data_IF_057394327811
#
_entry.id   IF_057394327811
#
_cell.length_a   1.000
_cell.length_b   1.000
_cell.length_c   1.000
_cell.angle_alpha   90.00
_cell.angle_beta   90.00
_cell.angle_gamma   90.00
#
_symmetry.space_group_name_H-M   'P 1'
#
loop_
_entity.id
_entity.type
_entity.pdbx_description
1 polymer ?
#
# COMPACT_ATOMS: atom_id res chain seq x y z
N UNK A 1 -0.01 -46.83 62.99
CA UNK A 1 -1.18 -46.88 63.27
C UNK A 1 -1.66 -45.55 63.48
N UNK A 2 -3.01 -44.96 63.42
CA UNK A 2 -3.78 -44.92 62.08
C UNK A 2 -4.99 -44.37 62.68
N UNK A 3 -5.56 -43.91 61.65
CA UNK A 3 -7.41 -43.09 61.95
C UNK A 3 -7.43 -41.99 61.56
N UNK A 4 -8.75 -41.37 61.21
CA UNK A 4 -9.84 -41.76 60.30
C UNK A 4 -10.35 -41.03 59.64
N UNK A 5 -10.66 -41.33 58.08
CA UNK A 5 -11.69 -40.94 57.40
C UNK A 5 -12.65 -39.57 57.55
N UNK A 6 -13.20 -38.65 57.30
CA UNK A 6 -14.95 -38.74 56.89
C UNK A 6 -14.82 -37.69 55.55
N UNK A 7 -15.58 -38.38 55.37
CA UNK A 7 -16.35 -38.20 53.62
C UNK A 7 -17.84 -37.58 54.35
N UNK A 8 -18.28 -36.58 53.25
CA UNK A 8 -19.40 -35.94 52.72
C UNK A 8 -19.24 -35.40 51.39
N UNK A 9 -20.07 -35.57 50.44
CA UNK A 9 -21.12 -35.58 49.61
C UNK A 9 -21.61 -33.91 49.76
N UNK A 10 -22.17 -33.27 48.16
CA UNK A 10 -22.60 -32.55 48.29
C UNK A 10 -22.62 -31.75 46.85
N UNK A 11 -23.56 -32.01 46.12
CA UNK A 11 -23.73 -31.88 44.72
C UNK A 11 -24.67 -30.37 44.76
N UNK A 12 -24.14 -29.48 44.01
CA UNK A 12 -24.67 -28.78 43.13
C UNK A 12 -24.92 -27.97 41.90
N UNK A 13 -25.00 -28.60 40.93
CA UNK A 13 -24.74 -27.83 39.62
C UNK A 13 -25.80 -26.24 39.34
N UNK A 14 -25.09 -25.67 39.13
CA UNK A 14 -25.32 -24.09 38.73
C UNK A 14 -25.43 -23.28 37.93
N UNK A 15 -25.42 -23.76 36.73
CA UNK A 15 -25.28 -22.78 35.39
C UNK A 15 -25.96 -21.24 35.71
N UNK A 16 -24.94 -20.48 35.47
CA UNK A 16 -25.24 -18.96 35.35
C UNK A 16 -25.08 -18.49 33.74
N UNK A 17 -25.97 -18.91 33.20
CA UNK A 17 -26.23 -18.20 31.59
C UNK A 17 -26.83 -16.83 32.58
N UNK A 18 -25.72 -15.75 32.64
CA UNK A 18 -26.26 -14.22 32.39
C UNK A 18 -25.77 -13.49 30.97
N UNK A 19 -27.27 -13.40 30.37
CA UNK A 19 -27.75 -13.02 29.19
C UNK A 19 -27.16 -11.35 29.60
N UNK A 20 -26.23 -10.94 28.99
CA UNK A 20 -26.05 -9.32 29.11
C UNK A 20 -26.56 -9.03 27.77
N UNK A 21 -27.87 -8.67 27.85
CA UNK A 21 -28.38 -7.43 26.69
C UNK A 21 -27.58 -6.24 27.20
N UNK A 22 -26.55 -6.28 26.30
CA UNK A 22 -25.64 -5.11 25.57
C UNK A 22 -25.92 -4.29 24.60
N UNK A 23 -27.08 -3.13 25.33
CA UNK A 23 -27.32 -1.91 24.52
C UNK A 23 -25.53 -1.70 23.35
N UNK A 24 -26.22 -2.03 22.35
CA UNK A 24 -25.22 -0.77 21.22
C UNK A 24 -24.84 0.30 21.60
N UNK A 25 -23.97 0.83 21.97
CA UNK A 25 -23.72 2.47 21.92
C UNK A 25 -22.81 1.76 20.97
N UNK A 26 -22.94 2.10 19.84
CA UNK A 26 -22.35 3.02 18.02
C UNK A 26 -21.34 3.11 18.78
N UNK A 27 -20.29 2.94 18.09
CA UNK A 27 -18.82 3.85 18.38
C UNK A 27 -19.07 5.00 17.31
N UNK A 28 -18.49 6.06 18.22
CA UNK A 28 -18.45 7.42 17.56
C UNK A 28 -17.67 7.67 16.28
N UNK A 29 -17.39 6.60 16.31
CA UNK A 29 -15.90 6.43 14.80
C UNK A 29 -16.29 6.03 13.58
N UNK A 30 -17.84 5.83 13.60
CA UNK A 30 -17.67 5.31 11.99
C UNK A 30 -18.58 6.64 11.12
N UNK A 31 -18.77 7.54 11.95
CA UNK A 31 -19.71 8.61 10.72
C UNK A 31 -19.24 9.76 10.39
N UNK A 32 -17.20 10.44 10.79
CA UNK A 32 -16.93 11.10 10.34
C UNK A 32 -15.71 11.34 9.76
N UNK A 33 -14.89 10.11 8.66
CA UNK A 33 -13.80 9.85 8.46
C UNK A 33 -13.93 9.97 6.73
N UNK A 34 -15.12 9.58 6.15
CA UNK A 34 -15.60 9.72 4.47
C UNK A 34 -16.77 9.67 4.32
N UNK A 35 -17.72 10.75 4.23
CA UNK A 35 -18.74 11.44 3.76
C UNK A 35 -17.86 11.83 2.00
N UNK A 36 -17.97 10.55 1.36
CA UNK A 36 -17.39 11.77 0.20
C UNK A 36 -18.48 13.00 -0.23
N UNK A 37 -18.47 14.08 -0.30
CA UNK A 37 -19.09 14.97 -0.95
C UNK A 37 -19.69 14.44 -2.04
N UNK A 38 -21.24 14.91 -2.20
CA UNK A 38 -21.87 14.67 -3.52
C UNK A 38 -21.10 16.27 -4.39
N UNK A 39 -20.30 15.76 -4.68
CA UNK A 39 -19.59 16.51 -6.11
C UNK A 39 -20.67 15.84 -7.41
N UNK A 40 -21.50 16.54 -7.89
CA UNK A 40 -22.01 16.40 -9.34
C UNK A 40 -20.64 15.76 -10.52
N UNK A 41 -21.52 14.45 -10.54
CA UNK A 41 -20.60 13.53 -11.15
C UNK A 41 -19.95 14.14 -12.47
N UNK A 42 -18.99 13.78 -12.84
CA UNK A 42 -18.11 13.35 -13.53
C UNK A 42 -17.68 11.54 -13.85
N UNK A 43 -17.65 11.32 -12.60
CA UNK A 43 -16.99 9.79 -12.39
C UNK A 43 -18.53 8.93 -12.72
N UNK A 44 -18.55 8.86 -13.81
CA UNK A 44 -19.20 7.59 -13.92
C UNK A 44 -18.69 6.06 -13.40
N UNK A 45 -19.71 5.92 -12.36
CA UNK A 45 -19.39 4.64 -11.45
C UNK A 45 -18.15 3.72 -12.54
N UNK A 46 -17.26 3.42 -12.65
CA UNK A 46 -16.18 2.53 -12.86
C UNK A 46 -16.28 1.39 -12.11
N UNK A 47 -17.88 1.49 -11.46
CA UNK A 47 -18.05 -0.55 -11.04
C UNK A 47 -17.09 -1.23 -12.36
N UNK A 48 -16.41 -1.94 -11.91
CA UNK A 48 -16.57 -3.23 -12.36
C UNK A 48 -16.17 -3.46 -13.55
N UNK A 49 -14.62 -2.43 -14.35
CA UNK A 49 -14.23 -3.10 -15.58
C UNK A 49 -13.52 -3.62 -15.38
N UNK A 50 -13.76 -5.03 -15.10
CA UNK A 50 -12.94 -6.57 -15.17
C UNK A 50 -12.27 -6.04 -16.92
N UNK A 51 -10.89 -5.93 -16.10
CA UNK A 51 -9.60 -6.25 -17.20
C UNK A 51 -9.74 -7.53 -17.69
N UNK A 52 -11.80 -8.06 -17.92
CA UNK A 52 -11.99 -9.56 -18.82
C UNK A 52 -11.12 -8.89 -20.54
N UNK A 53 -10.00 -8.90 -20.81
CA UNK A 53 -9.65 -9.64 -22.15
C UNK A 53 -10.53 -9.18 -23.40
N UNK A 54 -11.37 -8.10 -23.65
CA UNK A 54 -12.23 -7.81 -24.68
C UNK A 54 -11.52 -6.37 -24.36
N UNK A 55 -10.81 -5.75 -25.35
CA UNK A 55 -10.79 -4.10 -25.69
C UNK A 55 -11.80 -4.29 -26.41
N UNK A 56 -12.76 -3.49 -26.37
CA UNK A 56 -13.78 -3.15 -26.96
C UNK A 56 -13.53 -2.04 -28.18
N UNK A 57 -12.86 -2.29 -28.79
CA UNK A 57 -12.59 -1.17 -29.65
C UNK A 57 -13.77 -0.08 -30.32
N UNK A 58 -13.80 0.81 -28.60
CA UNK A 58 -14.81 2.02 -29.04
C UNK A 58 -13.27 2.80 -29.89
N UNK A 59 -14.26 2.94 -31.51
CA UNK A 59 -13.43 3.72 -32.14
C UNK A 59 -13.00 5.68 -31.83
N UNK A 60 -12.94 5.62 -30.33
CA UNK A 60 -12.44 6.63 -30.16
C UNK A 60 -11.30 6.77 -29.25
N UNK A 61 -10.97 8.07 -29.95
CA UNK A 61 -9.71 8.30 -29.54
C UNK A 61 -9.77 8.58 -27.66
N UNK A 62 -9.22 8.40 -26.65
CA UNK A 62 -9.04 8.34 -25.34
C UNK A 62 -8.89 9.85 -24.77
N UNK A 63 -7.91 10.73 -26.24
CA UNK A 63 -7.65 12.31 -25.86
C UNK A 63 -9.21 12.70 -25.89
N UNK A 64 -9.47 13.15 -24.95
CA UNK A 64 -10.80 14.24 -24.35
C UNK A 64 -10.83 15.17 -25.67
N UNK A 65 -10.02 16.18 -25.89
CA UNK A 65 -9.75 16.98 -27.06
C UNK A 65 -9.15 16.77 -28.29
N UNK A 66 -9.21 15.38 -28.88
CA UNK A 66 -8.94 14.79 -29.92
C UNK A 66 -9.78 15.29 -31.26
N UNK A 67 -9.24 16.41 -31.95
CA UNK A 67 -10.29 16.90 -33.31
C UNK A 67 -10.67 15.60 -34.20
N UNK A 68 -9.60 14.14 -33.87
CA UNK A 68 -9.67 13.17 -34.93
C UNK A 68 -10.95 12.21 -34.71
N UNK A 69 -12.10 12.44 -34.03
CA UNK A 69 -12.86 11.57 -33.20
C UNK A 69 -13.04 9.97 -34.29
N UNK A 70 -12.58 10.24 -35.67
CA UNK A 70 -12.82 8.98 -36.31
C UNK A 70 -11.21 7.97 -37.14
N UNK A 71 -11.15 7.10 -37.02
CA UNK A 71 -9.91 6.60 -37.36
C UNK A 71 -10.05 5.25 -38.12
N UNK A 72 -9.60 4.91 -39.15
CA UNK A 72 -9.38 3.73 -40.00
C UNK A 72 -9.22 2.32 -39.26
N UNK A 73 -9.89 2.00 -39.48
CA UNK A 73 -9.69 0.26 -38.73
C UNK A 73 -8.10 -0.38 -38.85
N UNK A 74 -7.95 -0.32 -39.83
CA UNK A 74 -6.74 -0.77 -40.46
C UNK A 74 -5.06 0.34 -40.05
N UNK A 75 -5.39 1.11 -39.26
CA UNK A 75 -3.91 1.85 -39.14
C UNK A 75 -3.75 1.12 -37.59
N UNK A 76 -4.97 1.08 -36.96
CA UNK A 76 -4.94 0.87 -35.32
C UNK A 76 -4.06 -0.37 -34.72
N UNK A 77 -3.79 -1.74 -35.64
CA UNK A 77 -2.96 -2.83 -35.17
C UNK A 77 -1.87 -2.85 -34.13
N UNK A 78 -0.66 -1.05 -34.13
CA UNK A 78 0.20 -0.73 -33.56
C UNK A 78 0.40 0.60 -32.81
N UNK A 79 -0.38 0.89 -31.89
CA UNK A 79 -0.96 1.94 -30.96
C UNK A 79 -0.77 1.85 -29.60
N UNK A 80 0.04 2.03 -28.99
CA UNK A 80 -0.06 2.62 -27.28
C UNK A 80 -1.20 2.45 -26.86
N UNK A 81 -1.52 1.63 -26.15
CA UNK A 81 -2.83 1.59 -24.97
C UNK A 81 -2.33 2.20 -24.06
N UNK A 82 -2.82 3.41 -23.22
CA UNK A 82 -2.49 4.11 -21.73
C UNK A 82 -3.79 4.27 -21.14
N UNK A 83 -3.91 3.31 -19.95
CA UNK A 83 -4.93 2.88 -18.98
C UNK A 83 -5.85 2.81 -19.74
N UNK A 84 -6.48 1.50 -20.37
CA UNK A 84 -7.01 0.99 -21.28
C UNK A 84 -7.85 2.22 -22.40
N UNK A 85 -7.05 2.69 -22.38
CA UNK A 85 -7.50 4.05 -23.53
C UNK A 85 -6.44 3.79 -24.75
N UNK A 86 -6.65 3.82 -26.22
CA UNK A 86 -6.51 4.39 -27.05
C UNK A 86 -5.73 5.29 -27.77
N UNK A 87 -4.94 5.97 -27.99
CA UNK A 87 -4.34 6.95 -28.53
C UNK A 87 -4.22 7.23 -30.12
N UNK A 88 -4.81 8.33 -30.96
CA UNK A 88 -4.71 8.16 -32.24
C UNK A 88 -3.85 8.35 -32.61
N UNK A 89 -2.32 8.81 -32.10
CA UNK A 89 -1.32 9.76 -32.46
C UNK A 89 -0.86 9.76 -30.98
N UNK A 90 0.65 10.05 -31.28
CA UNK A 90 1.79 10.70 -30.51
C UNK A 90 1.42 11.43 -29.22
N UNK A 91 0.75 12.97 -29.94
CA UNK A 91 0.36 13.76 -29.11
C UNK A 91 -0.77 13.44 -28.85
N UNK A 92 -1.73 12.61 -28.66
CA UNK A 92 -2.83 11.87 -28.10
C UNK A 92 -2.43 11.38 -26.83
N UNK A 93 -1.79 10.73 -27.28
CA UNK A 93 -1.03 9.47 -25.99
C UNK A 93 -0.11 10.27 -24.63
N UNK A 94 0.97 11.71 -25.67
CA UNK A 94 1.27 12.46 -24.62
C UNK A 94 -0.05 13.40 -23.67
N UNK A 95 -0.92 13.37 -24.42
CA UNK A 95 -2.11 14.57 -24.13
C UNK A 95 -2.87 13.63 -22.66
N UNK A 96 -2.93 12.83 -22.97
CA UNK A 96 -3.80 11.49 -21.85
C UNK A 96 -2.71 11.05 -20.83
N UNK A 97 -1.42 11.05 -20.94
CA UNK A 97 -0.28 10.96 -20.06
C UNK A 97 -0.08 12.21 -18.88
N UNK A 98 -0.30 13.29 -19.34
CA UNK A 98 -0.18 14.48 -18.76
C UNK A 98 -1.42 15.14 -18.16
N UNK A 99 -2.62 14.31 -18.79
CA UNK A 99 -3.80 14.16 -17.90
C UNK A 99 -3.86 13.73 -16.77
N UNK A 100 -3.16 12.01 -17.01
CA UNK A 100 -3.06 11.43 -15.93
C UNK A 100 -2.12 11.73 -15.07
N UNK A 101 -1.20 12.32 -15.14
CA UNK A 101 -0.12 13.29 -14.40
C UNK A 101 -0.78 13.84 -13.41
N UNK A 102 -1.33 15.23 -14.23
CA UNK A 102 -1.92 16.12 -13.05
C UNK A 102 -2.82 15.46 -12.66
N UNK A 103 -3.85 14.50 -12.71
CA UNK A 103 -4.36 13.86 -11.84
C UNK A 103 -4.48 13.34 -10.67
N UNK A 104 -2.73 12.58 -10.88
CA UNK A 104 -2.40 12.00 -10.25
C UNK A 104 -1.54 12.86 -9.09
N UNK A 105 -1.86 14.46 -9.16
CA UNK A 105 -0.99 15.41 -8.48
C UNK A 105 -2.53 16.09 -7.47
N UNK A 106 -3.28 15.20 -7.92
CA UNK A 106 -5.08 16.32 -7.01
C UNK A 106 -4.55 17.73 -7.30
N UNK A 107 -5.67 18.08 -7.13
CA UNK A 107 -5.83 20.09 -7.13
C UNK A 107 -5.17 20.55 -5.82
N UNK A 108 -4.70 19.82 -4.96
CA UNK A 108 -4.14 19.97 -3.96
C UNK A 108 -2.28 20.02 -3.63
N UNK A 109 -1.60 20.58 -3.34
CA UNK A 109 -0.45 20.79 -3.21
C UNK A 109 0.19 19.25 -1.87
N UNK A 110 0.33 18.26 -2.53
CA UNK A 110 0.24 17.07 -1.94
C UNK A 110 1.86 16.58 -1.00
N UNK A 111 2.76 18.28 -1.12
CA UNK A 111 3.63 18.50 -0.49
C UNK A 111 3.47 18.66 1.45
N UNK A 112 2.02 18.95 1.45
CA UNK A 112 1.59 19.05 2.56
C UNK A 112 1.68 17.69 3.15
N UNK A 113 2.35 16.43 3.68
CA UNK A 113 1.99 15.38 4.08
C UNK A 113 1.44 15.41 5.31
N UNK A 114 -0.20 14.23 5.13
CA UNK A 114 -1.14 14.56 6.53
C UNK A 114 -0.69 15.01 7.10
N UNK A 115 -1.50 15.97 7.73
CA UNK A 115 -1.41 16.60 9.29
C UNK A 115 -1.87 15.64 10.03
N UNK A 116 -2.22 14.80 9.70
CA UNK A 116 -3.05 13.50 10.66
C UNK A 116 -2.01 12.98 11.41
N UNK A 117 -0.41 13.17 11.34
CA UNK A 117 0.02 13.00 12.72
C UNK A 117 0.69 13.41 13.20
N UNK A 118 0.21 14.55 13.32
CA UNK A 118 1.12 15.70 14.65
C UNK A 118 0.13 15.34 15.53
N UNK A 119 -1.04 14.96 15.58
CA UNK A 119 -1.82 14.54 16.92
C UNK A 119 -1.99 12.89 17.49
N UNK A 120 -0.15 12.23 17.21
CA UNK A 120 -0.45 11.15 17.55
C UNK A 120 0.11 10.62 18.86
N UNK A 121 -0.18 10.22 19.97
CA UNK A 121 0.53 10.23 21.46
C UNK A 121 1.82 9.28 20.70
N UNK A 122 2.61 10.03 21.17
CA UNK A 122 4.43 9.32 21.57
C UNK A 122 4.17 7.66 21.89
N UNK A 123 4.85 7.08 21.05
CA UNK A 123 4.86 5.90 21.83
C UNK A 123 5.20 5.55 23.46
N UNK A 124 6.23 5.89 23.49
CA UNK A 124 6.77 5.67 24.65
C UNK A 124 5.77 6.27 25.86
N UNK A 125 5.21 7.43 25.67
CA UNK A 125 4.16 7.95 26.81
C UNK A 125 2.76 6.86 26.75
N UNK A 126 2.45 6.63 24.95
CA UNK A 126 1.12 5.19 25.22
C UNK A 126 1.49 3.97 26.29
N UNK A 127 2.76 4.03 25.78
CA UNK A 127 3.59 2.49 26.39
C UNK A 127 3.73 2.64 28.26
N UNK A 128 3.86 3.79 28.55
CA UNK A 128 4.25 4.17 29.96
C UNK A 128 2.72 4.14 30.21
N UNK A 129 1.51 4.49 29.71
CA UNK A 129 0.21 4.88 30.08
C UNK A 129 -0.49 3.25 29.79
N UNK A 130 -0.11 2.29 29.63
CA UNK A 130 -0.47 1.12 29.50
C UNK A 130 0.26 0.35 30.18
N UNK A 131 1.41 0.43 31.31
CA UNK A 131 2.15 -0.29 32.26
C UNK A 131 3.17 -0.99 31.55
N UNK A 132 3.36 -1.07 30.36
CA UNK A 132 4.11 -1.58 29.68
C UNK A 132 5.73 -1.17 29.88
N UNK A 133 5.56 0.32 29.97
CA UNK A 133 7.27 0.54 30.76
C UNK A 133 6.82 1.41 32.04
N UNK A 134 8.51 1.58 32.42
CA UNK A 134 8.11 2.32 33.44
C UNK A 134 8.52 3.64 33.22
N UNK A 135 8.53 4.64 33.94
CA UNK A 135 8.87 6.25 33.69
C UNK A 135 10.58 6.14 33.86
N UNK A 136 11.17 5.69 34.26
CA UNK A 136 12.94 5.37 34.39
C UNK A 136 13.09 4.62 33.25
N UNK A 137 12.64 3.57 32.86
CA UNK A 137 13.18 3.08 31.09
C UNK A 137 12.83 3.85 30.16
N UNK A 138 11.26 5.17 30.09
CA UNK A 138 11.18 5.95 29.38
C UNK A 138 12.42 6.79 29.53
N UNK A 139 13.30 7.48 30.60
CA UNK A 139 13.60 8.52 30.37
C UNK A 139 15.22 7.91 30.21
N UNK A 140 15.79 6.49 30.61
CA UNK A 140 16.79 5.80 29.87
C UNK A 140 16.71 5.75 28.41
N UNK A 141 16.02 5.49 28.00
CA UNK A 141 15.76 5.28 26.32
C UNK A 141 15.64 6.73 25.69
N UNK A 142 15.21 7.31 26.13
CA UNK A 142 15.06 8.68 25.42
C UNK A 142 16.80 9.83 25.72
N UNK A 143 17.67 9.56 26.79
CA UNK A 143 18.84 9.33 26.97
C UNK A 143 19.51 9.26 26.52
N UNK A 144 19.69 7.52 26.21
CA UNK A 144 20.50 7.18 24.57
C UNK A 144 20.10 7.43 24.03
N UNK A 145 18.88 7.54 23.07
CA UNK A 145 18.33 8.34 21.82
C UNK A 145 18.86 9.78 21.61
N UNK A 146 19.08 10.57 22.94
CA UNK A 146 19.79 11.76 22.47
C UNK A 146 21.42 11.95 22.43
N UNK A 147 21.75 11.12 23.08
CA UNK A 147 22.85 10.94 23.28
C UNK A 147 23.67 10.05 21.93
N UNK A 148 23.12 9.14 21.41
CA UNK A 148 23.26 8.84 20.07
C UNK A 148 22.84 9.64 18.50
N UNK A 149 22.04 10.43 19.09
CA UNK A 149 21.08 11.05 18.08
C UNK A 149 20.75 10.49 16.62
N UNK A 150 20.22 9.53 16.61
CA UNK A 150 20.28 8.31 16.10
C UNK A 150 18.75 7.66 16.67
N UNK A 151 18.45 6.76 15.46
CA UNK A 151 17.75 5.17 16.13
C UNK A 151 16.16 5.55 16.27
N UNK A 152 15.10 4.66 16.91
CA UNK A 152 14.15 4.45 17.48
C UNK A 152 14.03 4.67 18.58
N UNK A 153 13.33 5.24 19.23
CA UNK A 153 12.84 5.34 21.34
C UNK A 153 12.33 3.41 21.17
N UNK A 154 11.38 2.83 20.34
CA UNK A 154 11.41 1.77 20.19
C UNK A 154 12.80 0.84 20.33
N UNK A 155 13.47 0.47 19.53
CA UNK A 155 14.95 0.17 19.14
C UNK A 155 15.67 0.33 20.60
N UNK A 156 16.00 1.81 21.12
CA UNK A 156 16.24 1.93 22.68
C UNK A 156 15.75 1.29 23.52
N UNK A 157 14.34 1.65 23.97
CA UNK A 157 13.78 0.55 25.31
C UNK A 157 13.81 -0.68 24.90
N UNK A 158 14.46 -1.48 23.45
CA UNK A 158 14.56 -2.44 23.80
C UNK A 158 16.12 -2.88 24.06
N UNK A 159 16.80 -2.31 23.21
CA UNK A 159 18.54 -2.79 23.71
C UNK A 159 18.78 -1.94 24.99
N UNK A 160 18.19 -1.26 25.91
CA UNK A 160 18.61 -0.08 26.84
C UNK A 160 17.98 -0.75 28.21
N UNK A 161 16.59 -1.08 27.91
CA UNK A 161 15.79 -1.55 28.92
C UNK A 161 14.98 -3.00 28.69
N UNK A 162 15.74 -3.81 28.09
CA UNK A 162 15.27 -5.37 27.52
C UNK A 162 13.47 -5.12 28.08
N UNK A 163 13.15 -4.22 27.09
CA UNK A 163 11.42 -4.14 27.02
C UNK A 163 11.36 -5.23 25.32
N UNK A 164 10.36 -6.33 25.66
CA UNK A 164 10.26 -7.34 24.83
C UNK A 164 9.80 -6.49 23.42
N UNK A 165 10.29 -7.05 21.87
CA UNK A 165 10.07 -6.45 20.56
C UNK A 165 8.12 -6.78 20.40
N UNK A 166 7.67 -7.82 21.25
CA UNK A 166 5.76 -7.62 20.80
C UNK A 166 5.84 -6.53 21.24
N UNK A 167 5.78 -6.18 22.42
CA UNK A 167 5.19 -5.04 23.51
C UNK A 167 5.05 -3.62 22.48
N UNK A 168 6.67 -3.58 21.72
CA UNK A 168 6.64 -2.18 20.92
C UNK A 168 5.48 -2.19 19.79
N UNK A 169 5.92 -3.85 18.89
CA UNK A 169 5.06 -3.74 18.10
C UNK A 169 3.34 -3.60 18.25
N UNK A 170 2.70 -4.11 19.44
CA UNK A 170 1.42 -3.51 20.26
C UNK A 170 1.31 -2.21 20.48
N UNK A 171 2.35 -1.68 21.30
CA UNK A 171 2.02 -0.46 21.63
C UNK A 171 2.00 0.44 19.94
N UNK A 172 2.83 0.37 18.99
CA UNK A 172 2.86 0.94 17.74
C UNK A 172 1.29 0.49 16.87
N UNK A 173 0.75 -0.87 16.77
CA UNK A 173 -0.27 -0.79 16.62
C UNK A 173 -1.77 -0.25 17.29
N UNK A 174 -1.29 -0.15 18.29
CA UNK A 174 -2.41 0.90 19.11
C UNK A 174 -2.13 2.76 18.68
N UNK A 175 -1.16 2.70 18.87
CA UNK A 175 -0.47 4.21 17.85
C UNK A 175 -1.02 4.52 16.72
N UNK A 176 -1.28 3.51 15.56
CA UNK A 176 -1.94 3.78 14.45
C UNK A 176 -2.91 3.23 14.32
N UNK A 177 -3.71 2.36 15.12
CA UNK A 177 -4.99 1.72 14.97
C UNK A 177 -5.22 0.84 14.19
N UNK A 178 -4.01 0.00 13.85
CA UNK A 178 -4.15 -1.30 12.48
C UNK A 178 -3.56 -2.59 13.39
N UNK A 179 -3.64 -3.59 12.83
CA UNK A 179 -3.47 -4.74 12.89
C UNK A 179 -1.81 -5.15 12.99
N UNK A 180 -1.50 -6.19 13.94
CA UNK A 180 -0.21 -6.67 14.10
C UNK A 180 -0.16 -7.67 13.10
N UNK A 181 0.74 -8.04 12.08
CA UNK A 181 0.53 -8.52 10.62
C UNK A 181 2.02 -9.39 10.94
N UNK A 182 1.88 -10.93 10.79
CA UNK A 182 3.37 -11.71 10.81
C UNK A 182 3.33 -12.19 9.28
N UNK A 183 4.69 -12.56 9.01
CA UNK A 183 5.03 -13.11 7.67
C UNK A 183 4.56 -14.38 7.50
N UNK A 184 3.55 -15.11 8.41
CA UNK A 184 3.27 -16.67 8.16
C UNK A 184 2.34 -16.31 6.57
N UNK A 185 2.59 -17.60 5.93
CA UNK A 185 1.99 -17.79 4.82
C UNK A 185 2.77 -16.56 3.41
N UNK A 186 3.94 -16.35 4.01
CA UNK A 186 5.13 -15.16 2.99
C UNK A 186 5.95 -15.85 1.77
N UNK A 187 5.11 -15.54 0.89
CA UNK A 187 6.24 -15.92 -0.34
C UNK A 187 6.94 -15.26 -1.10
N UNK A 188 8.51 -14.59 -1.05
CA UNK A 188 9.23 -14.18 -1.09
C UNK A 188 8.82 -13.69 -2.79
N UNK A 189 9.00 -14.44 -4.03
CA UNK A 189 8.75 -15.07 -4.98
C UNK A 189 7.61 -14.37 -5.63
N UNK A 190 6.37 -14.53 -4.70
CA UNK A 190 4.98 -14.00 -5.31
C UNK A 190 4.60 -12.56 -4.62
N UNK A 191 5.42 -12.55 -3.81
CA UNK A 191 5.52 -10.82 -3.48
C UNK A 191 6.14 -9.69 -3.76
N UNK A 192 7.35 -10.36 -4.72
CA UNK A 192 8.77 -8.90 -5.24
C UNK A 192 7.76 -9.02 -6.40
N UNK A 193 6.46 -9.04 -7.10
CA UNK A 193 5.99 -9.45 -8.26
C UNK A 193 4.52 -7.76 -7.72
N UNK A 194 4.80 -7.68 -6.47
CA UNK A 194 3.33 -6.46 -6.13
C UNK A 194 3.57 -5.08 -6.52
N UNK A 195 4.84 -4.81 -6.11
CA UNK A 195 5.61 -3.48 -5.64
C UNK A 195 7.15 -3.41 -6.13
N UNK A 196 7.36 -2.44 -6.89
CA UNK A 196 8.99 -1.79 -7.08
C UNK A 196 9.75 -2.27 -6.27
N UNK A 197 10.82 -2.66 -6.41
CA UNK A 197 12.30 -3.29 -5.36
C UNK A 197 12.41 -1.80 -4.78
N UNK A 198 12.59 -0.58 -5.47
CA UNK A 198 12.78 0.68 -4.84
C UNK A 198 11.81 1.20 -3.56
N UNK A 199 10.34 0.74 -3.65
CA UNK A 199 9.83 1.18 -2.67
C UNK A 199 9.82 0.35 -1.26
N UNK A 200 10.04 -0.72 -1.94
CA UNK A 200 10.60 -2.17 -0.49
C UNK A 200 11.66 -1.03 -0.07
N UNK A 201 12.87 -0.76 -0.68
CA UNK A 201 14.15 -0.35 -0.42
C UNK A 201 13.89 1.33 0.52
N UNK A 202 13.08 1.93 -0.14
CA UNK A 202 13.36 3.52 0.03
C UNK A 202 11.75 3.91 1.01
N UNK A 203 10.61 3.30 0.79
CA UNK A 203 9.79 3.58 1.87
C UNK A 203 9.03 2.57 2.80
N UNK A 204 10.10 1.54 2.93
CA UNK A 204 10.01 0.56 4.06
C UNK A 204 8.57 -0.31 3.74
N UNK A 205 7.66 0.01 2.43
CA UNK A 205 6.50 -0.90 2.44
C UNK A 205 7.06 -2.23 2.34
N UNK A 206 6.34 -3.41 2.89
CA UNK A 206 7.08 -4.78 2.26
C UNK A 206 4.76 -5.35 2.44
N UNK A 207 4.96 -5.99 1.22
CA UNK A 207 3.97 -6.56 0.83
C UNK A 207 3.81 -8.33 1.34
N UNK A 208 3.07 -8.71 1.90
CA UNK A 208 3.62 -10.11 2.96
C UNK A 208 2.46 -10.98 2.56
N UNK A 209 0.98 -10.92 1.85
CA UNK A 209 0.73 -11.78 1.35
C UNK A 209 -1.06 -11.89 0.78
N UNK A 210 -1.40 -12.47 -0.13
CA UNK A 210 -2.90 -12.34 -0.30
C UNK A 210 -3.69 -13.11 -0.16
N UNK A 211 -5.03 -12.64 0.79
CA UNK A 211 -5.78 -14.15 1.35
C UNK A 211 -7.37 -13.35 0.57
N UNK A 212 -7.73 -14.82 0.77
CA UNK A 212 -9.26 -14.69 -0.08
C UNK A 212 -9.27 -14.32 -1.56
N UNK A 213 -7.98 -14.19 -2.27
CA UNK A 213 -8.19 -13.53 -3.28
C UNK A 213 -7.88 -12.37 -3.98
N UNK A 214 -8.65 -11.52 -2.83
CA UNK A 214 -8.75 -10.25 -2.69
C UNK A 214 -8.28 -9.00 -1.77
N UNK A 215 -7.73 -9.51 -0.37
CA UNK A 215 -6.84 -8.89 0.32
C UNK A 215 -5.52 -8.85 0.36
N UNK A 216 -4.29 -7.84 -0.12
CA UNK A 216 -3.33 -7.57 0.13
C UNK A 216 -3.01 -7.30 1.83
N UNK A 217 -2.41 -7.67 2.47
CA UNK A 217 -1.95 -7.18 3.63
C UNK A 217 -0.09 -6.75 3.19
N UNK A 218 -0.04 -5.73 3.51
CA UNK A 218 1.13 -4.66 3.63
C UNK A 218 1.63 -4.52 4.51
N UNK A 219 2.53 -4.64 5.04
CA UNK A 219 3.33 -5.03 6.49
C UNK A 219 4.74 -3.27 6.17
N UNK A 220 4.65 -2.74 7.97
CA UNK A 220 5.64 -1.81 8.31
C UNK A 220 5.91 -2.12 9.31
N UNK A 221 7.30 -1.68 9.47
CA UNK A 221 7.66 -1.85 10.68
C UNK A 221 7.38 -1.18 11.82
N UNK A 222 7.44 0.03 11.72
CA UNK A 222 7.18 1.35 11.93
C UNK A 222 5.86 2.34 12.21
N UNK A 223 6.13 3.00 10.70
CA UNK A 223 5.04 3.83 10.46
C UNK A 223 3.87 3.46 9.13
N UNK A 224 3.05 3.74 9.56
CA UNK A 224 2.24 2.92 8.17
C UNK A 224 1.99 4.42 7.04
N UNK A 225 2.11 3.96 5.61
CA UNK A 225 2.05 4.84 4.48
C UNK A 225 0.95 4.69 3.97
N UNK A 226 -0.44 5.39 4.82
CA UNK A 226 -1.43 5.34 4.03
C UNK A 226 -1.53 5.59 2.11
N UNK A 227 -0.81 6.73 1.96
CA UNK A 227 -0.54 6.80 0.36
C UNK A 227 -0.01 5.29 -0.21
N UNK A 228 0.70 4.88 0.52
CA UNK A 228 1.28 3.44 -0.29
C UNK A 228 0.76 2.41 -0.37
N UNK A 229 -0.78 2.38 0.82
CA UNK A 229 -1.63 1.40 0.77
C UNK A 229 -2.78 2.02 -0.47
N UNK A 230 -3.03 2.99 -0.56
CA UNK A 230 -3.77 3.51 -1.85
C UNK A 230 -3.17 3.02 -2.82
N UNK A 231 -1.92 3.91 -3.25
CA UNK A 231 -1.57 3.42 -4.42
C UNK A 231 -1.23 1.81 -5.24
N UNK A 232 -1.13 1.22 -3.83
CA UNK A 232 -0.55 -0.35 -4.26
C UNK A 232 -1.80 -0.74 -4.50
N UNK A 233 -3.08 -0.69 -3.51
CA UNK A 233 -4.59 -0.78 -4.09
C UNK A 233 -4.98 -0.09 -5.60
N UNK A 234 -4.59 1.11 -5.69
CA UNK A 234 -4.86 0.94 -7.21
C UNK A 234 -4.07 0.73 -8.73
N UNK A 235 -2.77 0.17 -7.94
CA UNK A 235 -1.79 -0.58 -8.71
C UNK A 235 -2.27 -1.96 -9.12
N UNK A 236 -3.20 -2.46 -7.84
CA UNK A 236 -3.12 -4.47 -7.78
C UNK A 236 -4.34 -4.59 -8.10
N UNK A 237 -5.67 -3.48 -7.96
CA UNK A 237 -7.03 -4.03 -8.04
C UNK A 237 -7.05 -4.89 -6.78
N UNK A 238 -6.14 -5.09 -5.48
CA UNK A 238 -6.59 -5.60 -4.73
C UNK A 238 -6.69 -4.90 -3.35
N UNK A 239 -7.62 -5.13 -2.88
CA UNK A 239 -8.06 -4.53 -1.99
C UNK A 239 -6.98 -4.09 0.11
N UNK A 240 -6.60 -3.29 0.23
CA UNK A 240 -5.21 -3.72 0.92
C UNK A 240 -5.30 -3.08 1.96
N UNK A 241 -5.05 -3.65 3.36
CA UNK A 241 -5.32 -3.66 4.60
C UNK A 241 -3.40 -3.71 5.21
N UNK A 242 -3.28 -2.72 5.84
CA UNK A 242 -1.73 -2.19 5.87
C UNK A 242 -1.86 -2.72 8.00
N UNK A 243 -0.65 -3.04 8.32
CA UNK A 243 0.01 -3.26 9.31
C UNK A 243 1.24 -3.24 9.83
N UNK A 244 1.33 -3.48 11.32
CA UNK A 244 2.63 -3.31 11.58
C UNK A 244 3.42 -4.88 11.69
N UNK A 245 4.28 -4.95 11.74
CA UNK A 245 5.04 -5.71 11.58
C UNK A 245 6.34 -5.95 12.76
N UNK A 246 6.37 -6.75 13.45
CA UNK A 246 8.07 -7.00 14.81
C UNK A 246 9.27 -6.92 13.40
N UNK A 247 9.93 -5.73 14.23
CA UNK A 247 11.62 -5.07 13.22
C UNK A 247 12.19 -6.62 12.64
N UNK A 248 12.24 -7.47 14.02
CA UNK A 248 13.52 -8.15 13.46
C UNK A 248 12.94 -9.33 12.11
N UNK A 249 11.34 -9.91 12.33
CA UNK A 249 10.38 -10.42 11.35
C UNK A 249 10.45 -9.63 9.93
N UNK A 250 10.28 -7.92 9.95
CA UNK A 250 10.33 -7.41 9.04
C UNK A 250 11.33 -7.40 8.15
N UNK A 251 12.64 -7.20 8.71
CA UNK A 251 14.24 -6.96 8.16
C UNK A 251 14.46 -8.22 7.52
N UNK A 252 14.00 -9.19 8.41
CA UNK A 252 14.37 -10.76 7.60
C UNK A 252 13.17 -11.16 6.56
N UNK A 253 11.92 -10.60 6.38
CA UNK A 253 11.17 -10.89 5.11
C UNK A 253 11.69 -9.82 4.39
N UNK A 254 11.83 -9.19 4.72
CA UNK A 254 12.42 -7.87 3.90
C UNK A 254 13.74 -8.17 2.77
N UNK A 255 14.56 -8.89 3.41
CA UNK A 255 15.79 -9.46 3.08
C UNK A 255 15.48 -10.30 2.02
N UNK A 256 14.64 -11.24 2.37
CA UNK A 256 14.24 -12.58 1.47
C UNK A 256 13.36 -12.00 0.27
N UNK A 257 12.69 -11.12 0.18
CA UNK A 257 12.15 -10.77 -1.04
C UNK A 257 13.03 -9.93 -1.86
N UNK A 258 13.93 -8.96 -1.32
CA UNK A 258 15.17 -8.14 -2.08
C UNK A 258 16.10 -8.97 -3.00
N UNK A 259 16.30 -10.15 -2.44
CA UNK A 259 16.98 -11.26 -2.56
C UNK A 259 16.28 -11.92 -3.86
N UNK A 260 14.92 -12.23 -3.58
CA UNK A 260 13.95 -12.49 -4.72
C UNK A 260 14.23 -11.96 -5.85
N UNK A 261 13.58 -12.61 -7.34
CA UNK A 261 13.69 -12.16 -8.73
C UNK A 261 12.24 -11.08 -9.08
N UNK A 262 12.33 -10.20 -8.88
CA UNK A 262 11.27 -8.96 -9.43
C UNK A 262 10.22 -8.64 -10.73
N UNK A 263 9.77 -7.75 -10.72
CA UNK A 263 9.25 -7.60 -11.91
C UNK A 263 10.19 -6.50 -12.48
N UNK A 264 10.58 -6.41 -13.55
CA UNK A 264 11.68 -5.82 -14.29
C UNK A 264 11.64 -4.33 -14.08
N UNK A 265 12.47 -3.91 -13.46
CA UNK A 265 12.25 -2.25 -12.96
C UNK A 265 13.36 -1.16 -13.41
N UNK A 266 12.87 -0.10 -13.95
CA UNK A 266 13.95 0.96 -14.47
C UNK A 266 13.47 2.19 -13.76
N UNK A 267 14.73 2.54 -13.15
CA UNK A 267 14.39 3.76 -12.24
C UNK A 267 15.46 5.31 -13.02
N UNK A 268 14.28 6.49 -13.40
CA UNK A 268 14.65 7.25 -13.93
C UNK A 268 14.48 8.82 -12.96
N UNK A 269 15.12 9.32 -13.85
CA UNK A 269 14.61 10.93 -12.91
C UNK A 269 14.86 12.17 -13.71
N UNK A 270 13.45 12.56 -13.15
CA UNK A 270 12.62 13.52 -14.26
C UNK A 270 12.97 14.82 -13.80
N UNK A 271 13.02 15.67 -14.96
CA UNK A 271 13.53 17.73 -14.29
C UNK A 271 11.89 17.78 -13.67
N UNK A 272 10.69 17.71 -14.56
CA UNK A 272 9.59 18.32 -14.03
C UNK A 272 8.75 17.19 -14.74
N UNK A 273 7.19 17.73 -14.48
CA UNK A 273 6.16 16.42 -15.35
C UNK A 273 6.04 16.35 -17.05
N UNK A 274 6.29 17.51 -17.26
CA UNK A 274 6.66 17.36 -18.72
C UNK A 274 7.19 16.87 -19.37
N UNK A 275 8.34 16.66 -18.85
CA UNK A 275 9.63 15.84 -19.33
C UNK A 275 9.19 14.42 -19.26
N UNK A 276 8.93 14.01 -17.97
CA UNK A 276 7.70 12.52 -17.41
C UNK A 276 6.93 12.47 -18.59
N UNK A 277 6.22 13.16 -18.48
CA UNK A 277 5.19 12.44 -19.32
C UNK A 277 5.76 12.15 -20.63
N UNK A 278 6.34 12.85 -21.78
CA UNK A 278 7.11 13.02 -22.73
C UNK A 278 7.89 11.58 -22.47
N UNK A 279 8.60 11.74 -21.75
CA UNK A 279 9.23 9.85 -21.67
C UNK A 279 8.55 8.62 -21.77
N UNK A 280 7.39 8.92 -20.87
CA UNK A 280 6.13 7.86 -20.24
C UNK A 280 5.75 7.43 -21.33
N UNK A 281 5.16 8.44 -23.03
CA UNK A 281 4.64 8.52 -24.22
C UNK A 281 5.86 7.95 -25.14
N UNK A 282 7.23 8.42 -24.96
CA UNK A 282 7.88 7.46 -25.21
C UNK A 282 7.89 6.19 -25.56
N UNK A 283 8.45 5.93 -24.07
CA UNK A 283 8.28 4.17 -23.38
C UNK A 283 6.75 3.71 -24.12
N UNK A 284 5.88 4.24 -24.05
CA UNK A 284 4.75 3.60 -24.49
C UNK A 284 4.51 3.25 -25.90
N UNK A 285 5.04 3.97 -26.57
CA UNK A 285 5.71 3.96 -27.96
C UNK A 285 6.42 3.01 -28.50
N UNK A 286 7.58 2.73 -27.97
CA UNK A 286 8.52 2.08 -28.02
C UNK A 286 8.18 0.30 -27.29
N UNK A 287 7.78 0.25 -26.57
CA UNK A 287 6.97 -1.11 -25.72
C UNK A 287 5.87 -1.69 -26.24
N UNK A 288 4.80 -0.74 -26.99
CA UNK A 288 3.12 -0.89 -26.89
C UNK A 288 2.95 -1.71 -26.39
N UNK A 289 2.50 -1.60 -25.11
CA UNK A 289 1.81 -2.18 -23.63
C UNK A 289 0.56 -2.63 -24.25
N UNK A 290 0.16 -4.28 -23.61
CA UNK A 290 -1.45 -3.71 -23.93
C UNK A 290 -2.59 -3.52 -23.03
N UNK A 291 -1.66 -3.39 -22.17
CA UNK A 291 -2.44 -2.59 -20.66
C UNK A 291 -1.25 -1.82 -19.57
N UNK A 292 -1.76 -0.21 -19.51
CA UNK A 292 -0.83 0.24 -18.81
C UNK A 292 -1.24 1.23 -17.30
N UNK A 293 -0.65 1.19 -16.07
CA UNK A 293 -1.34 2.30 -15.29
C UNK A 293 0.04 2.74 -14.99
N UNK A 294 -0.60 4.21 -14.64
CA UNK A 294 0.07 5.29 -13.61
C UNK A 294 -0.33 5.57 -12.62
N UNK A 295 0.64 5.90 -11.45
CA UNK A 295 0.09 6.37 -10.09
C UNK A 295 1.14 6.88 -9.36
N UNK A 296 1.02 7.87 -8.31
CA UNK A 296 1.90 8.56 -8.12
C UNK A 296 1.82 8.07 -6.62
N UNK A 297 3.38 7.68 -6.26
CA UNK A 297 3.04 7.52 -4.36
C UNK A 297 4.48 8.70 -3.78
N UNK A 298 4.44 9.33 -3.48
CA UNK A 298 5.61 10.70 -2.77
C UNK A 298 6.05 11.56 -3.92
N UNK A 299 7.15 11.44 -4.20
CA UNK A 299 8.19 11.79 -5.13
C UNK A 299 8.16 11.24 -6.29
N UNK A 300 7.61 9.52 -6.79
CA UNK A 300 7.39 9.07 -7.62
C UNK A 300 6.32 9.20 -8.50
N UNK A 301 6.58 8.51 -9.73
CA UNK A 301 5.29 8.67 -10.60
C UNK A 301 6.24 6.42 -10.77
N UNK A 302 5.04 5.52 -10.48
CA UNK A 302 4.86 4.61 -11.13
C UNK A 302 4.25 4.88 -11.99
N UNK A 303 4.86 3.91 -12.95
CA UNK A 303 4.06 3.32 -14.52
C UNK A 303 4.64 1.82 -14.39
N UNK A 304 3.22 1.05 -14.43
CA UNK A 304 3.45 -0.73 -14.65
C UNK A 304 2.98 -0.55 -16.02
N UNK A 305 3.41 -1.66 -16.93
CA UNK A 305 3.00 -2.02 -17.85
C UNK A 305 2.69 -3.39 -18.13
N UNK A 306 1.78 -3.57 -18.60
CA UNK A 306 1.49 -5.34 -18.94
C UNK A 306 1.95 -5.75 -20.75
N UNK A 307 2.66 -6.40 -20.91
CA UNK A 307 3.45 -6.31 -21.99
C UNK A 307 2.46 -7.50 -23.03
N UNK A 308 2.46 -8.62 -22.21
CA UNK A 308 1.44 -9.78 -22.83
C UNK A 308 0.42 -10.09 -21.98
N UNK A 309 -0.65 -10.60 -22.64
CA UNK A 309 -1.93 -10.78 -22.46
C UNK A 309 -2.40 -11.76 -21.27
N UNK A 310 -0.97 -12.95 -20.51
CA UNK A 310 -0.85 -13.40 -19.79
C UNK A 310 -0.69 -13.03 -18.64
N UNK A 311 0.18 -11.81 -18.62
CA UNK A 311 0.40 -10.89 -17.24
C UNK A 311 -0.79 -10.10 -16.68
N UNK A 312 -1.82 -10.12 -17.45
CA UNK A 312 -3.21 -9.29 -16.68
C UNK A 312 -3.53 -10.18 -15.72
N UNK A 313 -3.40 -11.95 -15.83
CA UNK A 313 -4.21 -12.15 -15.10
C UNK A 313 -5.71 -12.24 -14.91
N UNK A 314 -6.03 -12.91 -14.03
CA UNK A 314 -7.55 -12.78 -13.30
C UNK A 314 -7.78 -11.21 -13.09
N UNK A 315 -8.62 -10.88 -12.68
CA UNK A 315 -8.67 -9.49 -12.02
C UNK A 315 -9.13 -9.57 -10.44
N UNK A 316 -7.87 -8.65 -9.87
CA UNK A 316 -7.61 -8.98 -8.11
C UNK A 316 -6.39 -10.17 -8.47
N UNK A 317 -5.91 -11.14 -9.23
CA UNK A 317 -4.61 -11.63 -9.09
C UNK A 317 -3.30 -10.49 -9.20
N UNK A 318 -2.13 -11.30 -8.70
CA UNK A 318 -1.12 -10.74 -8.87
C UNK A 318 -0.44 -11.22 -10.22
N UNK A 319 0.74 -10.58 -10.77
CA UNK A 319 1.08 -11.02 -12.32
C UNK A 319 1.63 -12.92 -11.74
N UNK A 320 1.39 -13.45 -13.13
CA UNK A 320 1.58 -14.94 -12.83
C UNK A 320 3.43 -15.02 -13.42
N UNK A 321 3.92 -14.02 -13.83
CA UNK A 321 4.96 -13.82 -14.31
C UNK A 321 5.79 -12.57 -14.41
N UNK A 322 6.75 -12.54 -14.10
CA UNK A 322 7.78 -11.07 -13.66
C UNK A 322 8.24 -10.73 -15.18
N UNK A 323 8.37 -11.48 -16.38
CA UNK A 323 9.17 -11.25 -17.77
C UNK A 323 7.86 -11.06 -18.45
N UNK A 324 6.69 -10.71 -18.18
CA UNK A 324 5.59 -10.00 -19.20
C UNK A 324 4.84 -8.39 -18.50
N UNK A 325 5.66 -8.63 -17.64
CA UNK A 325 5.53 -6.98 -17.08
C UNK A 325 6.58 -6.29 -16.64
N UNK A 326 6.57 -4.93 -16.59
CA UNK A 326 7.37 -3.85 -16.48
C UNK A 326 7.65 -2.22 -15.77
N UNK A 327 8.09 -2.39 -14.84
CA UNK A 327 7.84 -1.04 -14.05
C UNK A 327 9.06 -0.37 -14.71
N UNK A 328 8.35 1.05 -14.82
CA UNK A 328 9.26 2.44 -14.70
C UNK A 328 8.84 3.21 -13.18
N UNK A 329 9.80 3.30 -12.58
CA UNK A 329 9.73 4.67 -12.03
C UNK A 329 10.37 5.91 -11.89
N UNK A 330 9.88 6.81 -12.22
CA UNK A 330 10.28 8.49 -12.13
C UNK A 330 10.22 8.95 -10.87
N UNK A 331 11.72 9.39 -10.79
CA UNK A 331 11.94 10.57 -9.56
C UNK A 331 11.68 12.11 -9.91
N UNK A 332 10.40 12.50 -9.33
CA UNK A 332 10.90 14.41 -9.61
C UNK A 332 11.58 14.73 -8.90
N UNK A 333 12.94 15.19 -8.99
CA UNK A 333 13.51 15.97 -8.39
C UNK A 333 13.63 17.17 -7.76
N UNK A 334 13.88 17.14 -6.20
CA UNK A 334 13.66 18.52 -5.48
C UNK A 334 14.13 19.64 -6.10
N UNK A 335 13.26 20.53 -6.38
CA UNK A 335 13.55 21.82 -7.23
C UNK A 335 14.82 22.20 -6.51
N UNK A 336 15.93 22.56 -7.20
CA UNK A 336 17.07 22.98 -7.05
C UNK A 336 17.11 24.70 -6.08
#
# INVERSE_FOLDING_TARGET
MPFLTKKSEGSETGTFLHTVSGSSRGSVWESDVYSPSKGTGIFGSATGSSFSGQVQHKRLCGNAECANGWTMPWRNRKRPIFEAQWGCSGRCVLAMVQAAARRELGDGDISAAPRLHRHRVPLGLLMLGQGWITHPQLQRALAAQRESGTGRIGDWLISECGVEPERIVRGLSLQWGCAVLTPEGFSAEVMARVVPRVFVERLGMLPLRVAGSRILYLGFADRLDASAALVTERMSELKVESGVVEGSQFEAARRQLLDCEGVEMKLEEGRDKDSIAARITAILEQHQPIASRLVRLHQYYWLRMWLERGAIGKVGSLPSSGEDVMDYVFSVGAPA
#
